data_IF_627714949442
#
_entry.id   IF_627714949442
#
_cell.length_a   1.000
_cell.length_b   1.000
_cell.length_c   1.000
_cell.angle_alpha   90.00
_cell.angle_beta   90.00
_cell.angle_gamma   90.00
#
_symmetry.space_group_name_H-M   'P 1'
#
loop_
_entity.id
_entity.type
_entity.pdbx_description
1 polymer ?
#
# COMPACT_ATOMS: atom_id res chain seq x y z
N UNK A 1 -19.18 -7.71 10.00
CA UNK A 1 -19.47 -7.14 8.80
C UNK A 1 -19.54 -5.75 8.91
N UNK A 2 -18.87 -5.10 7.88
CA UNK A 2 -19.18 -3.84 7.44
C UNK A 2 -20.66 -3.34 7.16
N UNK A 3 -20.78 -2.42 7.60
CA UNK A 3 -22.58 -1.82 7.29
C UNK A 3 -22.66 -1.29 5.74
N UNK A 4 -23.19 -1.62 4.56
CA UNK A 4 -23.44 -1.29 3.54
C UNK A 4 -23.54 0.29 3.42
N UNK A 5 -24.88 0.35 4.12
CA UNK A 5 -25.10 2.05 3.86
C UNK A 5 -24.28 3.16 4.49
N UNK A 6 -23.01 3.04 5.37
CA UNK A 6 -22.00 3.76 5.64
C UNK A 6 -20.94 3.36 4.19
N UNK A 7 -21.03 2.11 3.54
CA UNK A 7 -19.89 2.41 2.47
C UNK A 7 -20.51 3.21 1.57
N UNK A 8 -22.06 3.49 1.26
CA UNK A 8 -23.15 3.96 0.32
C UNK A 8 -22.36 5.63 0.68
N UNK A 9 -22.53 6.58 2.05
CA UNK A 9 -22.17 7.56 2.33
C UNK A 9 -20.34 7.58 2.19
N UNK A 10 -19.83 6.77 2.10
CA UNK A 10 -18.36 7.19 1.75
C UNK A 10 -18.28 7.23 0.54
N UNK A 11 -18.77 5.95 -0.49
CA UNK A 11 -17.85 5.34 -1.61
C UNK A 11 -18.90 6.34 -2.94
N UNK A 12 -20.07 6.63 -2.28
CA UNK A 12 -21.02 6.88 -3.31
C UNK A 12 -21.86 8.33 -2.62
N UNK A 13 -21.22 9.17 -1.59
CA UNK A 13 -21.29 10.17 -0.84
C UNK A 13 -20.24 11.19 -0.73
N UNK A 14 -19.57 11.01 0.17
CA UNK A 14 -18.16 12.12 0.45
C UNK A 14 -17.36 11.61 -0.39
N UNK A 15 -16.63 10.81 -0.88
CA UNK A 15 -15.73 10.83 -1.54
C UNK A 15 -16.46 11.83 -3.44
N UNK A 16 -17.65 11.80 -3.40
CA UNK A 16 -17.26 12.49 -5.23
C UNK A 16 -18.17 14.34 -4.46
N UNK A 17 -17.98 14.61 -3.33
CA UNK A 17 -18.27 15.73 -2.26
C UNK A 17 -16.76 16.70 -2.39
N UNK A 18 -17.21 17.71 -3.06
CA UNK A 18 -15.39 18.73 -2.34
C UNK A 18 -15.49 18.88 -1.07
N UNK A 19 -14.28 19.56 -0.73
CA UNK A 19 -13.79 20.13 1.23
C UNK A 19 -14.79 21.09 1.41
N UNK A 20 -15.13 21.62 0.51
CA UNK A 20 -15.82 23.87 0.55
C UNK A 20 -17.52 23.01 0.72
N UNK A 21 -18.18 21.74 0.02
CA UNK A 21 -19.22 21.27 0.16
C UNK A 21 -19.46 20.13 1.76
N UNK A 22 -18.51 19.67 1.55
CA UNK A 22 -18.28 19.12 2.68
C UNK A 22 -18.02 19.77 4.17
N UNK A 23 -17.61 20.80 4.06
CA UNK A 23 -17.47 21.98 5.19
C UNK A 23 -18.52 21.88 5.43
N UNK A 24 -20.12 22.52 4.48
CA UNK A 24 -20.79 22.73 4.74
C UNK A 24 -21.54 21.53 5.06
N UNK A 25 -21.51 20.27 4.76
CA UNK A 25 -22.63 19.72 5.03
C UNK A 25 -22.06 19.56 6.84
N UNK A 26 -20.54 19.55 7.22
CA UNK A 26 -20.50 19.37 8.88
C UNK A 26 -21.01 20.51 9.50
N UNK A 27 -21.04 21.59 9.08
CA UNK A 27 -22.05 22.99 9.24
C UNK A 27 -23.52 22.77 9.61
N UNK A 28 -24.50 21.97 8.54
CA UNK A 28 -25.68 21.52 8.84
C UNK A 28 -25.84 20.41 9.91
N UNK A 29 -24.70 19.23 9.44
CA UNK A 29 -24.51 18.11 10.76
C UNK A 29 -24.57 18.37 12.01
N UNK A 30 -24.38 19.77 12.39
CA UNK A 30 -23.53 20.01 13.61
C UNK A 30 -24.71 19.70 15.30
N UNK A 31 -25.96 19.82 15.04
CA UNK A 31 -26.64 19.80 16.25
C UNK A 31 -27.10 18.55 16.05
N UNK A 32 -27.34 17.57 14.56
CA UNK A 32 -28.06 16.09 14.51
C UNK A 32 -26.71 15.01 15.16
N UNK A 33 -25.62 15.32 14.80
CA UNK A 33 -24.33 14.79 15.04
C UNK A 33 -23.56 15.03 16.33
N UNK A 34 -23.56 16.32 17.03
CA UNK A 34 -23.33 16.84 18.35
C UNK A 34 -22.38 17.42 18.14
N UNK A 35 -21.75 17.87 17.33
CA UNK A 35 -20.49 18.45 16.77
C UNK A 35 -19.89 19.64 17.42
N UNK A 36 -18.74 19.46 17.86
CA UNK A 36 -18.59 21.11 18.62
C UNK A 36 -17.36 21.29 17.69
N UNK A 37 -17.19 22.68 17.17
CA UNK A 37 -16.17 23.43 16.28
C UNK A 37 -14.96 22.83 16.13
N UNK A 38 -14.19 22.41 17.46
CA UNK A 38 -13.14 21.51 16.79
C UNK A 38 -13.48 20.21 16.31
N UNK A 39 -14.29 19.52 16.91
CA UNK A 39 -14.47 18.15 15.98
C UNK A 39 -15.44 18.87 14.34
N UNK A 40 -15.89 19.53 14.44
CA UNK A 40 -15.93 20.09 12.65
C UNK A 40 -14.97 20.40 12.26
N UNK A 41 -13.62 20.89 12.40
CA UNK A 41 -12.21 21.17 11.71
C UNK A 41 -11.73 19.73 11.71
N UNK A 42 -11.30 19.02 12.79
CA UNK A 42 -10.77 17.88 12.93
C UNK A 42 -11.52 16.53 12.29
N UNK A 43 -12.25 16.43 12.02
CA UNK A 43 -13.45 15.49 11.61
C UNK A 43 -12.82 15.42 10.02
N UNK A 44 -12.72 13.76 9.31
CA UNK A 44 -12.79 14.01 7.81
C UNK A 44 -14.06 12.96 7.63
N UNK A 45 -14.10 12.92 6.55
CA UNK A 45 -15.23 11.93 5.79
C UNK A 45 -15.32 10.59 6.49
N UNK A 46 -14.15 10.61 6.80
CA UNK A 46 -14.81 8.74 7.97
C UNK A 46 -15.12 9.05 9.05
N UNK A 47 -14.87 9.98 10.15
CA UNK A 47 -15.39 10.33 10.96
C UNK A 47 -16.81 10.84 11.17
N UNK A 48 -17.14 11.50 10.24
CA UNK A 48 -18.40 12.10 10.05
C UNK A 48 -19.16 10.82 9.76
N UNK A 49 -19.17 10.20 8.57
CA UNK A 49 -19.87 8.89 8.17
C UNK A 49 -20.03 7.70 9.53
N UNK A 50 -18.86 7.53 10.40
CA UNK A 50 -19.40 7.01 11.33
C UNK A 50 -20.18 7.45 12.27
N UNK A 51 -20.03 9.05 12.52
CA UNK A 51 -21.20 9.27 13.49
C UNK A 51 -22.33 9.32 13.14
N UNK A 52 -22.56 9.43 11.62
CA UNK A 52 -24.21 9.39 10.52
C UNK A 52 -24.81 8.02 10.83
N UNK A 53 -23.65 6.89 10.84
CA UNK A 53 -23.94 5.42 11.09
C UNK A 53 -24.30 5.73 12.58
N UNK A 54 -23.76 5.93 14.00
CA UNK A 54 -24.14 5.80 14.92
C UNK A 54 -26.16 6.52 15.31
N UNK A 55 -25.73 8.01 14.33
CA UNK A 55 -27.11 8.66 14.85
C UNK A 55 -28.43 8.07 13.66
N UNK A 56 -27.96 7.56 12.71
CA UNK A 56 -28.93 7.28 12.06
C UNK A 56 -29.28 5.97 11.55
N UNK A 57 -29.32 4.43 12.52
CA UNK A 57 -29.61 3.67 12.09
C UNK A 57 -30.03 2.83 10.60
N UNK A 58 -29.16 2.16 10.03
CA UNK A 58 -29.64 1.72 8.75
C UNK A 58 -29.70 2.40 7.62
N UNK A 59 -30.78 2.42 6.74
CA UNK A 59 -31.35 3.33 5.66
C UNK A 59 -30.81 4.65 5.90
N UNK A 60 -31.35 4.72 7.30
CA UNK A 60 -31.86 6.34 7.55
C UNK A 60 -30.46 7.06 7.24
N UNK A 61 -28.88 6.58 7.41
CA UNK A 61 -28.12 7.75 7.88
C UNK A 61 -27.82 8.33 5.94
N UNK A 62 -28.03 7.26 5.12
CA UNK A 62 -28.23 7.63 3.85
C UNK A 62 -29.36 8.74 3.08
N UNK A 63 -30.60 8.63 3.70
CA UNK A 63 -31.33 9.29 3.91
C UNK A 63 -31.30 10.58 4.19
N UNK A 64 -30.70 10.89 5.40
CA UNK A 64 -30.17 12.55 6.08
C UNK A 64 -28.84 12.65 4.87
N UNK A 65 -28.04 11.91 4.28
CA UNK A 65 -27.22 12.57 3.19
C UNK A 65 -28.04 13.28 2.51
N UNK A 66 -29.14 12.34 1.58
CA UNK A 66 -29.80 12.84 0.65
C UNK A 66 -30.56 13.78 0.69
N UNK A 67 -31.26 13.95 1.99
CA UNK A 67 -32.06 15.36 2.58
C UNK A 67 -30.70 16.96 2.63
N UNK A 68 -29.36 16.42 3.47
CA UNK A 68 -28.39 17.69 2.74
C UNK A 68 -27.98 18.01 1.66
N UNK A 69 -27.59 17.02 0.76
CA UNK A 69 -27.21 17.08 -0.89
C UNK A 69 -28.25 17.90 -1.54
N UNK A 70 -29.46 17.46 -1.43
CA UNK A 70 -30.34 17.92 -2.09
C UNK A 70 -30.50 20.03 -2.03
N UNK A 71 -30.10 20.25 -0.89
CA UNK A 71 -30.48 21.75 -1.07
C UNK A 71 -28.94 22.38 -1.21
N UNK A 72 -28.07 21.70 -1.52
CA UNK A 72 -26.54 21.98 -2.40
C UNK A 72 -26.45 22.36 -3.55
N UNK A 73 -26.59 23.07 -4.14
CA UNK A 73 -27.02 23.27 -5.69
C UNK A 73 -25.23 22.67 -6.50
N UNK A 74 -24.12 22.81 -5.96
CA UNK A 74 -23.29 22.41 -6.63
C UNK A 74 -23.08 20.54 -6.54
N UNK A 75 -23.83 19.83 -5.65
CA UNK A 75 -24.30 18.46 -5.64
C UNK A 75 -25.44 17.88 -5.53
N UNK A 76 -26.69 18.72 -5.44
CA UNK A 76 -27.65 18.18 -5.80
C UNK A 76 -27.97 17.01 -6.39
N UNK A 77 -27.66 16.67 -7.48
CA UNK A 77 -27.69 15.49 -8.58
C UNK A 77 -26.87 14.12 -7.84
N UNK A 78 -26.13 14.23 -7.07
CA UNK A 78 -25.86 13.29 -5.90
C UNK A 78 -26.84 12.61 -5.40
N UNK A 79 -28.04 13.24 -4.91
CA UNK A 79 -29.28 12.56 -4.50
C UNK A 79 -29.79 11.53 -5.28
N UNK A 80 -29.80 11.69 -6.51
CA UNK A 80 -30.52 10.94 -7.43
C UNK A 80 -29.19 9.27 -7.39
N UNK A 81 -28.35 9.48 -7.36
CA UNK A 81 -26.99 8.43 -7.66
C UNK A 81 -27.43 7.99 -5.81
N UNK A 82 -27.35 8.18 -4.87
CA UNK A 82 -27.50 8.02 -3.52
C UNK A 82 -28.93 7.17 -3.05
N UNK A 83 -30.07 7.72 -3.75
CA UNK A 83 -31.38 6.54 -3.94
C UNK A 83 -31.06 5.76 -4.49
N UNK A 84 -30.46 5.45 -5.89
CA UNK A 84 -30.16 4.17 -6.33
C UNK A 84 -29.43 3.19 -5.52
N UNK A 85 -28.58 4.00 -4.82
CA UNK A 85 -27.17 2.76 -4.14
C UNK A 85 -28.34 1.99 -2.87
N UNK A 86 -28.75 3.09 -2.40
CA UNK A 86 -29.77 2.21 -1.14
C UNK A 86 -30.93 1.96 -1.89
N UNK A 87 -31.43 1.94 -2.67
CA UNK A 87 -32.23 0.66 -3.17
C UNK A 87 -31.39 -0.54 -3.50
N UNK A 88 -30.23 -0.53 -4.13
CA UNK A 88 -29.65 -1.72 -4.38
C UNK A 88 -28.87 -2.68 -2.63
N UNK A 89 -29.37 -1.52 -1.97
CA UNK A 89 -28.46 -2.18 -0.44
C UNK A 89 -29.58 -2.88 0.44
N UNK A 90 -30.77 -2.21 0.41
CA UNK A 90 -32.12 -2.70 0.52
C UNK A 90 -32.45 -4.02 0.14
N UNK A 91 -32.20 -4.19 -1.15
CA UNK A 91 -32.24 -5.58 -2.20
C UNK A 91 -31.53 -6.55 -2.01
N UNK A 92 -29.80 -6.35 -1.63
CA UNK A 92 -29.19 -7.19 -1.14
C UNK A 92 -29.35 -8.15 0.19
N UNK A 93 -29.52 -6.64 1.03
CA UNK A 93 -30.38 -7.41 2.53
C UNK A 93 -31.75 -8.68 2.23
N UNK A 94 -32.95 -8.00 1.73
CA UNK A 94 -33.90 -9.23 1.64
C UNK A 94 -33.37 -10.32 0.55
N UNK A 95 -32.42 -10.47 0.26
CA UNK A 95 -32.22 -11.99 -0.68
C UNK A 95 -31.12 -12.51 0.16
N UNK A 96 -30.35 -11.74 1.23
CA UNK A 96 -29.48 -12.46 2.47
C UNK A 96 -30.73 -12.95 3.64
N UNK A 97 -31.53 -12.59 3.56
CA UNK A 97 -32.74 -12.86 4.79
C UNK A 97 -33.81 -14.14 4.34
N UNK A 98 -33.71 -14.31 3.15
CA UNK A 98 -33.98 -15.43 2.55
C UNK A 98 -34.46 -16.79 2.52
N UNK A 99 -32.61 -17.18 3.40
CA UNK A 99 -32.26 -18.49 2.78
C UNK A 99 -31.81 -19.36 4.29
N UNK A 100 -32.64 -20.00 4.77
CA UNK A 100 -32.13 -20.90 6.15
C UNK A 100 -30.59 -21.52 5.95
N UNK A 101 -30.19 -21.65 7.96
CA UNK A 101 -29.41 -22.33 7.81
C UNK A 101 -29.43 -23.74 7.85
N UNK A 102 -29.11 -24.72 7.72
CA UNK A 102 -29.09 -25.95 7.57
C UNK A 102 -27.72 -26.31 8.79
N UNK A 103 -27.91 -26.44 10.25
CA UNK A 103 -26.77 -26.54 11.21
C UNK A 103 -26.11 -28.22 10.98
N UNK A 104 -24.48 -28.67 11.36
CA UNK A 104 -24.29 -29.33 11.35
C UNK A 104 -24.54 -30.28 12.64
N UNK A 105 -25.21 -31.38 12.82
CA UNK A 105 -25.20 -32.48 13.80
C UNK A 105 -24.60 -33.19 13.55
N UNK A 106 -23.25 -33.78 14.24
CA UNK A 106 -22.74 -35.56 14.16
C UNK A 106 -23.13 -36.91 14.21
N UNK A 107 -23.34 -37.38 13.21
CA UNK A 107 -23.45 -39.00 13.29
C UNK A 107 -22.47 -40.22 12.74
N UNK A 108 -22.02 -40.91 12.66
CA UNK A 108 -21.36 -41.94 12.43
C UNK A 108 -21.32 -42.86 11.44
N UNK A 109 -20.26 -43.38 10.38
CA UNK A 109 -20.10 -44.87 10.02
C UNK A 109 -21.27 -45.59 8.98
N UNK A 110 -20.18 -46.12 8.10
CA UNK A 110 -20.25 -47.65 7.95
C UNK A 110 -20.96 -47.44 6.00
N UNK A 111 -20.26 -48.13 5.18
CA UNK A 111 -20.75 -48.89 3.84
C UNK A 111 -20.93 -47.98 3.27
N UNK A 112 -19.56 -48.53 2.19
CA UNK A 112 -19.27 -49.12 1.03
C UNK A 112 -20.49 -49.25 0.22
N UNK A 113 -20.18 -49.18 -1.78
CA UNK A 113 -20.65 -49.93 -2.68
C UNK A 113 -22.07 -50.03 -3.05
N UNK A 114 -22.44 -50.04 -4.54
CA UNK A 114 -21.96 -49.69 -6.22
C UNK A 114 -22.86 -49.76 -6.86
N UNK A 115 -22.71 -49.16 -8.08
CA UNK A 115 -24.24 -49.79 -9.09
C UNK A 115 -25.09 -48.76 -9.26
N UNK A 116 -25.42 -48.27 -10.20
CA UNK A 116 -25.86 -48.30 -11.88
C UNK A 116 -27.03 -48.77 -12.05
N UNK A 117 -27.70 -47.85 -13.38
CA UNK A 117 -28.43 -48.16 -14.18
C UNK A 117 -30.17 -48.56 -14.24
N UNK A 118 -30.32 -47.61 -14.89
CA UNK A 118 -31.36 -47.63 -15.87
C UNK A 118 -32.83 -47.91 -15.41
N UNK A 119 -33.92 -47.22 -15.70
CA UNK A 119 -35.44 -48.09 -15.86
C UNK A 119 -36.39 -46.81 -16.53
N UNK A 120 -36.22 -46.78 -17.72
CA UNK A 120 -37.24 -46.07 -18.57
C UNK A 120 -39.18 -46.29 -18.50
N UNK A 121 -39.59 -45.46 -19.09
CA UNK A 121 -40.89 -45.17 -19.42
C UNK A 121 -41.92 -45.43 -18.04
N UNK A 122 -43.12 -44.17 -18.44
CA UNK A 122 -43.87 -43.91 -20.05
C UNK A 122 -45.29 -43.18 -19.35
N UNK A 123 -45.44 -42.45 -20.14
CA UNK A 123 -46.85 -41.77 -20.40
C UNK A 123 -48.20 -41.40 -19.74
N UNK A 124 -48.96 -40.74 -20.33
CA UNK A 124 -49.41 -40.14 -20.65
C UNK A 124 -50.84 -38.92 -20.37
N UNK A 125 -50.00 -37.62 -21.27
CA UNK A 125 -51.02 -37.34 -22.35
C UNK A 125 -52.33 -36.78 -21.96
N UNK A 126 -53.17 -35.16 -21.55
CA UNK A 126 -53.99 -34.49 -22.18
C UNK A 126 -54.63 -32.79 -22.01
N UNK A 127 -54.74 -32.02 -22.33
CA UNK A 127 -54.49 -31.53 -23.31
C UNK A 127 -55.40 -30.12 -22.94
N UNK A 128 -54.21 -29.02 -23.74
CA UNK A 128 -54.70 -27.54 -24.64
C UNK A 128 -55.61 -26.61 -23.73
N UNK A 129 -56.28 -25.65 -24.63
CA UNK A 129 -55.48 -24.94 -26.08
C UNK A 129 -55.01 -23.20 -25.81
N UNK A 130 -53.96 -23.16 -26.60
CA UNK A 130 -53.90 -22.57 -27.51
C UNK A 130 -54.03 -20.65 -27.30
N UNK A 131 -53.06 -20.05 -28.25
CA UNK A 131 -52.77 -18.31 -29.06
C UNK A 131 -51.94 -17.59 -28.62
N UNK A 132 -51.36 -16.66 -28.67
CA UNK A 132 -50.88 -16.56 -30.20
C UNK A 132 -49.80 -15.35 -30.12
N UNK A 133 -48.94 -15.39 -31.30
CA UNK A 133 -47.70 -15.01 -32.23
C UNK A 133 -46.83 -13.53 -31.27
N UNK A 134 -45.69 -14.06 -31.65
CA UNK A 134 -44.43 -13.36 -33.24
C UNK A 134 -44.69 -11.85 -32.77
N UNK A 135 -43.80 -11.42 -33.47
CA UNK A 135 -42.75 -11.43 -34.50
C UNK A 135 -41.31 -10.95 -34.19
N UNK A 136 -40.19 -11.89 -34.83
CA UNK A 136 -38.98 -11.35 -35.13
C UNK A 136 -38.83 -10.17 -36.28
N UNK A 137 -38.07 -9.43 -36.49
CA UNK A 137 -37.03 -9.79 -37.56
C UNK A 137 -35.73 -9.15 -38.12
N UNK A 138 -34.75 -9.23 -38.48
CA UNK A 138 -33.15 -9.50 -38.72
C UNK A 138 -32.92 -8.38 -39.81
N UNK A 139 -32.05 -7.98 -39.78
CA UNK A 139 -30.57 -7.60 -40.76
C UNK A 139 -29.26 -7.75 -40.42
N UNK A 140 -28.42 -8.08 -41.61
CA UNK A 140 -27.29 -8.50 -41.80
C UNK A 140 -26.26 -7.76 -42.37
N UNK A 141 -24.70 -7.13 -41.59
CA UNK A 141 -23.77 -7.48 -42.47
C UNK A 141 -22.72 -6.61 -43.19
N UNK A 142 -21.89 -7.64 -43.26
CA UNK A 142 -20.63 -6.59 -44.09
C UNK A 142 -19.33 -5.69 -42.97
N UNK A 143 -18.39 -6.48 -42.18
CA UNK A 143 -16.88 -6.51 -42.69
C UNK A 143 -16.23 -5.80 -43.35
N UNK A 144 -15.32 -4.97 -43.41
CA UNK A 144 -13.85 -4.58 -44.35
C UNK A 144 -12.83 -3.73 -43.52
N UNK A 145 -11.26 -4.07 -44.10
CA UNK A 145 -10.26 -3.85 -43.31
C UNK A 145 -9.56 -2.83 -44.88
N UNK A 146 -8.97 -2.26 -43.79
CA UNK A 146 -8.16 -1.00 -44.53
C UNK A 146 -7.18 -0.72 -43.75
N UNK A 147 -5.74 -1.35 -43.45
CA UNK A 147 -4.60 -0.99 -44.21
C UNK A 147 -3.82 0.12 -44.18
N UNK A 148 -1.79 0.45 -44.81
CA UNK A 148 -1.01 1.49 -44.09
C UNK A 148 -0.64 2.09 -45.22
N UNK A 149 -0.58 3.27 -45.14
CA UNK A 149 0.68 4.28 -45.49
C UNK A 149 0.57 5.83 -45.14
N UNK A 150 1.79 6.48 -45.07
CA UNK A 150 3.08 6.79 -45.54
C UNK A 150 3.20 8.18 -46.65
N UNK A 151 3.78 9.04 -45.97
CA UNK A 151 4.59 10.47 -46.73
C UNK A 151 4.90 11.11 -46.23
N UNK A 152 6.00 12.06 -46.10
CA UNK A 152 7.02 12.37 -46.99
C UNK A 152 7.52 13.66 -46.83
N UNK A 153 8.93 14.00 -47.00
CA UNK A 153 9.55 15.36 -47.11
C UNK A 153 9.10 16.30 -48.38
N UNK A 154 9.18 17.21 -48.22
CA UNK A 154 10.13 17.80 -49.12
C UNK A 154 11.07 19.19 -48.53
N UNK A 155 11.96 19.12 -49.23
CA UNK A 155 13.05 20.43 -48.72
C UNK A 155 13.88 21.41 -49.48
N UNK A 156 15.13 22.17 -49.38
CA UNK A 156 15.61 22.79 -50.67
C UNK A 156 15.62 24.48 -50.18
N UNK A 157 16.75 25.41 -50.33
CA UNK A 157 17.72 25.13 -50.51
C UNK A 157 18.18 27.04 -50.35
N UNK A 158 19.56 27.52 -49.97
CA UNK A 158 20.12 28.71 -50.08
C UNK A 158 19.67 29.87 -50.05
N UNK A 159 20.37 30.93 -50.34
CA UNK A 159 21.47 32.14 -50.36
C UNK A 159 21.67 33.22 -50.30
N UNK A 160 22.58 33.82 -49.63
CA UNK A 160 23.56 35.17 -49.71
C UNK A 160 22.58 36.45 -49.51
N UNK A 161 23.05 37.35 -48.33
CA UNK A 161 25.01 37.46 -48.63
C UNK A 161 25.03 38.90 -47.40
N UNK A 162 25.98 39.01 -46.64
CA UNK A 162 26.73 40.23 -46.44
C UNK A 162 26.47 41.12 -45.34
N UNK A 163 27.59 42.05 -44.34
CA UNK A 163 28.63 41.84 -43.67
C UNK A 163 29.09 42.48 -42.79
N UNK A 164 30.22 41.85 -42.41
CA UNK A 164 31.32 43.28 -41.67
C UNK A 164 31.55 43.30 -39.87
N UNK A 165 33.17 42.34 -40.25
CA UNK A 165 34.53 42.76 -39.59
C UNK A 165 34.04 42.47 -37.47
N UNK A 166 35.42 41.86 -37.35
CA UNK A 166 36.77 42.36 -37.41
C UNK A 166 37.31 40.82 -37.01
N UNK A 167 38.72 41.02 -37.18
CA UNK A 167 39.71 39.84 -37.16
C UNK A 167 40.41 40.31 -35.93
N UNK A 168 40.88 38.97 -35.44
CA UNK A 168 42.21 38.80 -35.23
C UNK A 168 42.78 36.87 -34.73
N UNK A 169 44.45 36.83 -35.55
CA UNK A 169 44.70 35.30 -35.72
C UNK A 169 46.32 36.27 -36.13
N UNK A 170 47.03 35.12 -35.42
CA UNK A 170 47.41 34.37 -34.78
C UNK A 170 48.42 33.90 -33.53
N UNK A 171 49.63 33.03 -33.68
CA UNK A 171 50.04 31.77 -34.31
C UNK A 171 49.79 30.39 -33.55
N UNK A 172 49.78 29.45 -33.64
CA UNK A 172 50.18 28.36 -33.10
C UNK A 172 51.61 27.63 -33.71
N UNK A 173 52.05 26.94 -32.20
CA UNK A 173 52.59 25.53 -32.50
C UNK A 173 53.24 25.30 -31.02
N UNK A 174 53.99 24.36 -30.68
CA UNK A 174 53.38 22.95 -30.91
C UNK A 174 53.06 22.18 -29.09
N UNK A 175 52.74 20.68 -29.43
CA UNK A 175 52.71 20.22 -28.13
C UNK A 175 53.51 19.48 -27.65
N UNK A 176 53.98 19.57 -25.96
CA UNK A 176 55.25 18.74 -25.04
C UNK A 176 53.84 17.73 -24.62
N UNK A 177 54.03 16.45 -24.65
CA UNK A 177 53.58 14.94 -23.76
C UNK A 177 54.55 14.44 -22.54
N UNK A 178 54.25 13.69 -21.69
CA UNK A 178 53.90 14.15 -20.30
C UNK A 178 55.08 13.86 -19.52
N UNK A 179 55.27 14.81 -18.64
CA UNK A 179 55.96 14.78 -17.19
C UNK A 179 55.45 13.66 -16.41
N UNK A 180 55.72 12.70 -15.87
CA UNK A 180 55.10 11.62 -15.34
C UNK A 180 55.36 12.25 -13.74
N UNK A 181 54.29 12.62 -12.87
CA UNK A 181 54.43 13.03 -11.44
C UNK A 181 53.28 12.46 -10.98
N UNK A 182 53.58 11.10 -10.41
CA UNK A 182 52.02 10.20 -10.09
C UNK A 182 52.01 10.55 -8.37
N UNK A 183 51.26 11.50 -8.21
CA UNK A 183 51.04 12.24 -6.92
C UNK A 183 49.55 11.18 -6.77
N UNK A 184 49.54 9.98 -6.10
CA UNK A 184 49.08 9.14 -5.57
C UNK A 184 48.05 9.66 -4.92
N UNK A 185 46.77 10.52 -5.42
CA UNK A 185 45.58 10.74 -4.78
C UNK A 185 44.49 9.38 -4.28
N UNK A 186 45.36 9.30 -2.78
CA UNK A 186 44.53 8.12 -2.35
C UNK A 186 43.28 8.32 -2.20
N UNK A 187 42.74 7.07 -2.83
CA UNK A 187 40.84 7.10 -2.80
C UNK A 187 40.29 7.34 -1.82
N UNK A 188 39.43 9.15 -2.21
CA UNK A 188 38.53 9.64 -1.64
C UNK A 188 37.51 8.49 -0.86
N UNK A 189 37.50 7.97 0.56
CA UNK A 189 37.09 7.10 1.30
C UNK A 189 35.25 7.35 0.58
N UNK A 190 34.67 6.33 -0.06
CA UNK A 190 33.56 6.79 -0.46
C UNK A 190 32.32 6.60 0.33
N UNK A 191 31.86 8.15 1.00
CA UNK A 191 31.35 7.71 1.94
C UNK A 191 29.97 7.32 2.37
N UNK A 192 30.02 6.10 3.10
CA UNK A 192 29.12 4.69 3.52
C UNK A 192 28.02 5.64 3.44
N UNK A 193 27.00 5.35 3.06
CA UNK A 193 25.32 5.93 2.78
C UNK A 193 25.35 5.70 4.38
N UNK A 194 24.49 6.67 4.68
CA UNK A 194 23.39 6.99 6.00
C UNK A 194 22.09 6.52 6.52
N UNK A 195 21.57 6.38 4.95
CA UNK A 195 19.82 6.07 4.60
C UNK A 195 20.10 4.61 3.48
N UNK A 196 19.25 3.81 3.76
CA UNK A 196 18.74 3.32 2.72
C UNK A 196 18.81 4.12 1.02
N UNK A 197 19.20 3.45 -0.43
CA UNK A 197 19.04 3.71 -1.20
C UNK A 197 17.70 3.54 -1.82
N UNK A 198 17.29 4.63 -2.34
CA UNK A 198 15.67 4.37 -3.14
C UNK A 198 16.02 4.44 -5.13
N UNK A 199 14.99 4.05 -5.49
CA UNK A 199 14.70 3.51 -6.79
C UNK A 199 13.36 4.02 -6.95
N UNK A 200 13.20 4.68 -8.08
CA UNK A 200 12.10 4.70 -8.71
C UNK A 200 11.47 4.04 -9.46
N UNK A 201 10.02 3.58 -10.15
CA UNK A 201 9.66 3.42 -11.39
C UNK A 201 9.91 1.80 -11.29
N UNK A 202 9.72 0.62 -12.39
CA UNK A 202 9.99 -0.20 -13.16
C UNK A 202 11.87 -0.64 -13.26
N UNK A 203 11.98 -1.80 -12.58
CA UNK A 203 13.28 -2.20 -12.63
C UNK A 203 13.75 -3.32 -13.47
N UNK A 204 13.83 -3.50 -14.49
CA UNK A 204 13.53 -4.74 -15.40
C UNK A 204 15.16 -5.95 -14.90
N UNK A 205 16.32 -4.80 -14.83
CA UNK A 205 17.51 -5.48 -15.19
C UNK A 205 18.00 -6.29 -13.82
N UNK A 206 18.20 -7.72 -14.03
CA UNK A 206 18.72 -8.10 -12.44
C UNK A 206 19.68 -7.11 -11.57
N UNK A 207 19.75 -7.13 -10.40
CA UNK A 207 20.11 -6.60 -9.33
C UNK A 207 20.96 -7.76 -8.66
N UNK A 208 22.40 -7.60 -8.22
CA UNK A 208 22.42 -8.72 -7.28
C UNK A 208 22.90 -8.08 -6.08
N UNK A 209 22.32 -8.84 -5.10
CA UNK A 209 22.21 -8.61 -3.70
C UNK A 209 22.69 -9.43 -2.77
N UNK A 210 23.33 -9.16 -1.57
CA UNK A 210 23.08 -10.59 -0.33
C UNK A 210 22.37 -10.29 0.48
N UNK A 211 21.89 -10.99 0.93
CA UNK A 211 20.54 -10.84 2.33
C UNK A 211 20.90 -10.15 3.29
N UNK A 212 20.88 -9.10 3.88
CA UNK A 212 21.15 -8.35 5.24
C UNK A 212 20.25 -9.46 6.64
N UNK A 213 18.80 -9.30 6.09
CA UNK A 213 18.17 -9.72 7.28
C UNK A 213 16.40 -9.83 6.25
N UNK A 214 15.76 -10.87 6.71
CA UNK A 214 14.46 -10.89 6.36
C UNK A 214 13.61 -10.89 7.82
N UNK A 215 12.56 -10.51 7.93
CA UNK A 215 10.94 -10.61 8.33
C UNK A 215 10.64 -12.14 8.20
N UNK A 216 9.80 -12.63 9.44
CA UNK A 216 9.00 -13.53 9.04
C UNK A 216 7.62 -12.96 8.10
N UNK A 217 7.06 -14.05 7.13
CA UNK A 217 5.62 -13.26 6.50
C UNK A 217 4.82 -13.26 7.53
N UNK A 218 3.95 -12.48 7.26
CA UNK A 218 2.85 -11.50 7.90
C UNK A 218 1.63 -11.45 6.98
N UNK A 219 0.39 -11.52 7.70
CA UNK A 219 -0.91 -11.24 6.76
C UNK A 219 -0.74 -9.50 6.78
N UNK A 220 -0.99 -9.03 5.62
CA UNK A 220 -1.30 -7.17 5.53
C UNK A 220 -2.18 -7.00 5.35
N UNK A 221 -3.13 -7.49 4.04
CA UNK A 221 -4.50 -7.96 4.34
C UNK A 221 -4.86 -8.53 4.79
N UNK A 222 -5.61 -8.57 6.01
CA UNK A 222 -6.84 -9.10 6.82
C UNK A 222 -7.95 -9.73 6.31
N UNK A 223 -8.54 -8.67 5.05
CA UNK A 223 -10.00 -9.04 4.36
C UNK A 223 -9.70 -9.99 3.10
N UNK A 224 -8.86 -9.54 2.50
CA UNK A 224 -7.81 -10.92 1.21
C UNK A 224 -7.06 -12.10 1.56
N UNK A 225 -6.83 -12.03 3.09
CA UNK A 225 -5.80 -13.11 3.22
C UNK A 225 -4.30 -12.67 3.05
N UNK A 226 -3.94 -11.48 2.34
CA UNK A 226 -2.80 -11.52 1.62
C UNK A 226 -1.63 -11.15 2.58
N UNK A 227 -0.25 -12.09 2.14
CA UNK A 227 0.97 -12.23 3.11
C UNK A 227 1.91 -11.59 2.25
N UNK A 228 2.73 -10.82 3.00
CA UNK A 228 3.88 -10.04 2.57
C UNK A 228 5.33 -10.72 3.67
N UNK A 229 6.26 -10.41 3.22
CA UNK A 229 7.53 -10.25 4.13
C UNK A 229 8.58 -8.52 3.73
N UNK A 230 9.41 -8.35 4.44
CA UNK A 230 10.31 -7.76 4.40
C UNK A 230 11.88 -7.94 4.34
N UNK A 231 12.75 -7.48 3.37
CA UNK A 231 14.00 -7.49 3.43
C UNK A 231 14.79 -6.66 3.51
N UNK A 232 16.01 -6.38 4.30
CA UNK A 232 16.83 -5.82 3.84
C UNK A 232 18.06 -5.95 3.15
N UNK A 233 18.37 -5.88 2.05
CA UNK A 233 19.38 -6.31 1.05
C UNK A 233 20.72 -5.13 0.76
N UNK A 234 21.93 -5.68 0.25
CA UNK A 234 22.93 -5.21 -0.32
C UNK A 234 23.39 -5.62 -1.21
N UNK A 235 24.16 -4.29 -2.17
CA UNK A 235 24.93 -4.32 -2.90
C UNK A 235 26.76 -4.49 -2.19
N UNK A 236 27.44 -3.94 -2.56
CA UNK A 236 28.88 -3.72 -2.29
C UNK A 236 29.04 -2.48 -1.23
N UNK A 237 28.64 -1.59 -1.79
CA UNK A 237 28.35 -0.06 -1.88
C UNK A 237 26.90 0.73 -1.39
N UNK A 238 25.64 -0.18 -1.41
CA UNK A 238 24.57 0.42 -0.79
C UNK A 238 23.45 -0.40 -0.42
N UNK A 239 22.49 -0.56 0.90
CA UNK A 239 21.53 -1.35 0.87
C UNK A 239 20.27 -0.85 0.75
N UNK A 240 19.09 -1.52 0.75
CA UNK A 240 17.68 -1.38 0.00
C UNK A 240 16.80 -2.10 1.22
N UNK A 241 15.96 -1.68 1.30
CA UNK A 241 14.50 -1.82 2.02
C UNK A 241 13.90 -2.67 0.55
N UNK A 242 13.09 -4.01 1.12
CA UNK A 242 12.46 -4.52 0.24
C UNK A 242 11.64 -5.26 0.49
N UNK A 243 9.73 -4.99 0.03
CA UNK A 243 8.87 -5.96 0.05
C UNK A 243 8.52 -6.85 -1.00
N UNK A 244 8.41 -8.17 0.15
CA UNK A 244 7.93 -9.08 -0.91
C UNK A 244 6.82 -9.53 -1.01
N UNK A 245 5.95 -9.40 -1.51
CA UNK A 245 4.26 -9.87 -1.55
C UNK A 245 4.13 -11.02 -1.91
N UNK A 246 5.13 -12.48 -2.37
CA UNK A 246 5.13 -13.77 -2.40
C UNK A 246 6.18 -13.98 -1.78
N UNK A 247 5.29 -14.79 -0.93
CA UNK A 247 5.49 -15.34 0.54
C UNK A 247 6.62 -17.02 -0.04
N UNK A 248 6.02 -17.52 -1.10
CA UNK A 248 6.93 -18.52 -1.46
C UNK A 248 8.65 -18.01 -2.06
N UNK A 249 8.98 -16.81 -1.65
CA UNK A 249 10.20 -16.69 -1.96
C UNK A 249 10.71 -16.51 -0.87
N UNK A 250 10.36 -16.36 0.73
CA UNK A 250 11.01 -16.71 1.79
C UNK A 250 11.98 -17.78 2.14
N UNK A 251 12.04 -19.07 1.45
CA UNK A 251 13.43 -19.62 1.07
C UNK A 251 14.71 -18.85 0.60
N UNK A 252 14.41 -17.90 -0.77
CA UNK A 252 15.69 -17.52 -0.99
C UNK A 252 16.07 -16.37 -0.46
N UNK A 253 15.47 -15.78 0.26
CA UNK A 253 15.77 -14.83 1.81
C UNK A 253 16.45 -15.24 2.44
N UNK A 254 17.46 -15.87 2.90
CA UNK A 254 18.11 -16.64 3.76
C UNK A 254 19.40 -15.22 3.43
N UNK A 255 19.67 -14.86 4.59
CA UNK A 255 21.02 -14.23 5.21
C UNK A 255 21.85 -14.77 4.91
N UNK A 256 22.94 -13.89 4.57
CA UNK A 256 24.14 -13.99 3.71
C UNK A 256 24.64 -14.61 2.45
N UNK A 257 22.60 -14.97 1.90
CA UNK A 257 22.77 -15.54 0.64
C UNK A 257 22.98 -14.58 -0.60
N UNK A 258 23.54 -14.74 -1.48
CA UNK A 258 23.62 -13.71 -3.13
C UNK A 258 22.25 -14.04 -3.58
N UNK A 259 21.64 -13.51 -4.05
CA UNK A 259 20.31 -13.53 -5.10
C UNK A 259 20.18 -12.65 -6.00
N UNK A 260 19.86 -12.58 -7.51
CA UNK A 260 19.42 -11.76 -8.64
C UNK A 260 17.96 -11.33 -8.16
N UNK A 261 17.70 -10.00 -7.84
CA UNK A 261 16.23 -9.52 -8.43
C UNK A 261 16.17 -8.66 -9.34
N UNK A 262 14.91 -9.10 -10.14
CA UNK A 262 14.72 -8.47 -11.96
C UNK A 262 13.23 -8.24 -11.34
N UNK A 263 12.79 -7.19 -12.45
CA UNK A 263 11.43 -7.07 -12.38
C UNK A 263 10.34 -6.28 -11.28
N UNK A 264 11.47 -5.63 -10.40
CA UNK A 264 10.79 -4.66 -9.38
C UNK A 264 10.65 -3.83 -9.69
N UNK A 265 9.79 -3.49 -8.75
CA UNK A 265 9.27 -1.45 -8.74
C UNK A 265 9.84 -0.88 -7.41
N UNK A 266 10.68 -0.09 -7.86
CA UNK A 266 11.43 0.84 -6.90
C UNK A 266 9.98 1.91 -6.81
N UNK A 267 9.66 2.00 -5.11
CA UNK A 267 9.04 2.78 -4.89
C UNK A 267 9.01 3.76 -3.32
N UNK A 268 8.50 4.87 -2.84
CA UNK A 268 8.82 5.08 -1.70
C UNK A 268 10.22 4.68 -0.49
N UNK A 269 10.78 4.51 -1.32
CA UNK A 269 12.44 4.16 -0.65
C UNK A 269 12.49 2.35 -0.62
N UNK A 270 11.45 1.59 -1.02
CA UNK A 270 11.50 0.73 -1.31
C UNK A 270 11.61 -0.33 -2.26
N UNK A 271 12.40 -1.14 -2.80
CA UNK A 271 12.32 -2.35 -3.35
C UNK A 271 10.93 -3.46 -3.16
N UNK A 272 10.14 -2.86 -4.25
CA UNK A 272 8.79 -3.97 -4.18
C UNK A 272 8.77 -5.18 -5.15
N UNK A 273 8.23 -6.26 -4.53
CA UNK A 273 8.92 -7.78 -5.48
C UNK A 273 7.72 -8.72 -5.53
N UNK A 274 6.67 -8.53 -7.05
CA UNK A 274 5.44 -9.78 -6.71
C UNK A 274 5.65 -10.78 -7.32
N UNK A 275 6.52 -11.25 -8.11
CA UNK A 275 6.26 -12.64 -9.04
C UNK A 275 7.55 -13.34 -7.87
N UNK A 276 7.53 -14.59 -8.30
CA UNK A 276 8.29 -15.89 -7.81
C UNK A 276 9.12 -15.80 -8.82
N UNK A 277 8.66 -15.22 -10.06
CA UNK A 277 10.29 -15.44 -11.12
C UNK A 277 11.23 -14.33 -11.18
N UNK A 278 10.96 -12.77 -10.39
CA UNK A 278 11.34 -11.54 -10.38
C UNK A 278 13.00 -12.38 -9.11
N UNK A 279 13.63 -13.38 -8.71
CA UNK A 279 14.28 -13.58 -7.93
C UNK A 279 14.68 -15.08 -8.25
N UNK A 280 16.34 -14.88 -8.46
CA UNK A 280 16.80 -15.96 -8.93
C UNK A 280 18.40 -15.87 -8.20
N UNK A 281 18.85 -17.67 -7.81
CA UNK A 281 19.55 -18.08 -7.28
C UNK A 281 20.48 -17.71 -8.33
N UNK A 282 22.04 -17.38 -7.14
CA UNK A 282 23.60 -16.62 -8.15
C UNK A 282 24.19 -17.63 -7.74
N UNK A 283 25.16 -18.21 -8.39
CA UNK A 283 26.32 -18.92 -8.51
C UNK A 283 27.00 -18.97 -6.79
N UNK A 284 26.83 -20.30 -6.04
CA UNK A 284 27.57 -19.99 -5.02
C UNK A 284 28.85 -19.71 -5.03
N UNK A 285 29.86 -19.33 -5.80
CA UNK A 285 31.00 -19.00 -5.94
C UNK A 285 30.97 -17.51 -5.98
N UNK A 286 30.03 -17.18 -5.89
CA UNK A 286 29.58 -15.83 -6.53
C UNK A 286 30.25 -14.60 -5.05
N UNK A 287 31.10 -14.38 -4.60
CA UNK A 287 31.41 -14.01 -3.75
C UNK A 287 31.47 -12.22 -3.60
N UNK A 288 30.32 -11.94 -3.08
CA UNK A 288 30.24 -10.47 -3.00
C UNK A 288 30.09 -9.82 -1.58
N UNK A 289 31.23 -8.82 -1.53
CA UNK A 289 32.11 -8.37 -0.40
C UNK A 289 31.24 -7.07 0.22
N UNK A 290 30.63 -7.62 1.34
CA UNK A 290 30.03 -6.17 1.74
C UNK A 290 30.96 -5.54 2.67
N UNK A 291 31.13 -4.51 3.04
CA UNK A 291 31.64 -3.55 4.20
C UNK A 291 30.82 -3.88 5.55
N UNK A 292 31.38 -4.16 6.52
CA UNK A 292 31.24 -4.23 7.77
C UNK A 292 30.37 -3.05 8.44
N UNK A 293 30.91 -1.99 8.15
CA UNK A 293 30.01 -0.51 8.23
C UNK A 293 28.71 -0.36 7.61
N UNK A 294 28.80 -0.86 6.27
CA UNK A 294 27.60 -0.83 5.59
C UNK A 294 26.49 -1.64 6.13
N UNK A 295 27.00 -2.95 6.54
CA UNK A 295 26.20 -4.05 7.47
C UNK A 295 26.06 -3.25 8.42
N UNK A 296 26.98 -3.05 9.77
CA UNK A 296 25.96 -2.14 10.33
C UNK A 296 24.89 -0.91 10.40
N UNK A 297 25.24 -0.35 9.27
CA UNK A 297 24.16 0.96 9.06
C UNK A 297 23.00 0.06 8.58
N UNK A 298 23.05 -0.59 7.45
CA UNK A 298 21.67 -0.95 7.31
C UNK A 298 21.23 -2.02 8.66
N UNK A 299 21.27 -2.28 9.81
CA UNK A 299 21.15 -2.87 10.94
C UNK A 299 20.75 -1.48 11.61
N UNK A 300 21.00 -0.61 12.17
CA UNK A 300 21.06 0.59 12.56
C UNK A 300 19.88 1.18 13.21
N UNK A 301 19.60 1.59 14.15
CA UNK A 301 18.17 2.42 14.52
C UNK A 301 18.74 3.65 14.29
N UNK A 302 17.64 4.11 13.70
CA UNK A 302 18.01 5.93 13.35
C UNK A 302 17.70 6.77 14.86
N UNK A 303 19.02 7.58 15.07
CA UNK A 303 18.36 8.38 16.53
C UNK A 303 17.16 9.33 16.41
N UNK A 304 16.34 9.25 17.37
CA UNK A 304 15.11 9.72 17.24
C UNK A 304 15.17 11.58 16.91
N UNK A 305 16.14 11.81 17.17
CA UNK A 305 16.29 13.43 17.00
C UNK A 305 17.10 13.41 15.32
N UNK A 306 17.19 12.77 14.78
CA UNK A 306 17.70 12.77 13.43
C UNK A 306 16.37 12.57 12.18
N UNK A 307 15.22 12.00 13.44
CA UNK A 307 13.74 11.68 12.95
C UNK A 307 13.30 13.21 12.68
N UNK A 308 13.65 13.65 13.58
CA UNK A 308 12.71 15.21 13.63
C UNK A 308 13.82 16.20 12.07
N UNK A 309 14.89 15.72 12.02
CA UNK A 309 15.42 16.16 10.59
C UNK A 309 15.35 15.88 9.59
N UNK A 310 14.63 14.74 9.49
CA UNK A 310 14.88 13.77 7.86
C UNK A 310 13.24 14.36 7.20
N UNK A 311 13.06 14.28 6.25
CA UNK A 311 12.08 14.30 5.20
C UNK A 311 10.55 13.40 5.96
N UNK A 312 9.44 14.22 5.60
CA UNK A 312 8.29 14.01 5.96
C UNK A 312 8.16 12.35 4.62
N UNK A 313 7.09 11.62 5.31
CA UNK A 313 6.65 10.55 4.41
C UNK A 313 8.24 9.69 3.46
N UNK A 314 8.87 9.65 4.14
CA UNK A 314 10.15 8.30 4.48
C UNK A 314 9.83 7.62 5.47
N UNK A 315 10.09 6.57 5.37
CA UNK A 315 10.06 4.81 5.86
C UNK A 315 11.33 4.77 6.92
N UNK A 316 10.53 4.10 8.31
CA UNK A 316 11.47 4.49 9.65
C UNK A 316 11.79 3.06 9.49
N UNK A 317 12.96 1.98 9.91
CA UNK A 317 12.62 0.45 10.36
C UNK A 317 13.88 1.21 11.33
N UNK A 318 13.88 0.44 12.77
CA UNK A 318 14.57 0.68 14.11
C UNK A 318 13.97 -0.03 14.88
N UNK A 319 14.78 -0.48 16.12
CA UNK A 319 14.28 -1.26 17.56
C UNK A 319 14.40 -0.18 18.27
N UNK A 320 13.26 0.51 19.23
CA UNK A 320 13.38 1.44 20.18
C UNK A 320 12.57 1.03 21.34
N UNK A 321 12.77 1.51 22.61
CA UNK A 321 12.28 1.37 23.56
C UNK A 321 10.82 1.95 24.02
N UNK A 322 10.14 1.16 24.16
CA UNK A 322 8.58 1.78 24.70
C UNK A 322 9.02 2.98 26.37
N UNK A 323 8.83 3.68 26.20
CA UNK A 323 8.52 4.56 27.32
C UNK A 323 7.42 4.49 28.13
N UNK A 324 6.32 4.98 27.31
CA UNK A 324 5.10 4.83 27.18
C UNK A 324 3.81 4.15 26.47
N UNK A 325 3.07 3.70 27.23
CA UNK A 325 1.89 3.16 26.14
C UNK A 325 0.31 3.85 26.56
N UNK A 326 -0.19 3.94 25.69
CA UNK A 326 -1.48 4.60 25.69
C UNK A 326 -2.49 3.73 24.73
N UNK A 327 -3.01 2.72 25.29
CA UNK A 327 -4.09 1.89 23.94
C UNK A 327 -5.88 2.32 24.35
N UNK A 328 -6.41 2.66 22.65
CA UNK A 328 -7.58 3.26 23.02
C UNK A 328 -8.54 1.87 21.70
N UNK A 329 -9.69 2.63 21.27
CA UNK A 329 -10.51 1.36 20.47
C UNK A 329 -9.89 0.93 19.69
N UNK A 330 -8.98 1.54 18.89
CA UNK A 330 -9.13 1.22 17.42
C UNK A 330 -7.35 1.39 16.89
N UNK A 331 -6.64 2.07 17.74
CA UNK A 331 -5.26 2.24 17.60
C UNK A 331 -4.64 2.32 19.35
N UNK A 332 -3.21 2.05 18.96
CA UNK A 332 -2.08 2.14 20.09
C UNK A 332 -1.52 3.71 19.96
N UNK A 333 -1.32 4.03 20.99
CA UNK A 333 -0.03 5.15 21.08
C UNK A 333 1.08 4.41 21.90
N UNK A 334 2.10 4.42 21.24
CA UNK A 334 3.16 4.43 22.02
C UNK A 334 4.84 5.52 22.14
N UNK A 335 4.89 6.03 23.32
CA UNK A 335 5.91 7.32 23.33
C UNK A 335 6.86 6.36 23.28
N UNK A 336 7.74 6.23 22.16
CA UNK A 336 9.04 5.59 21.94
C UNK A 336 10.26 6.30 23.11
N UNK A 337 11.60 6.24 23.68
CA UNK A 337 12.36 6.65 23.80
C UNK A 337 13.69 6.49 23.23
N UNK A 338 15.06 7.15 23.43
CA UNK A 338 15.97 7.03 23.52
C UNK A 338 16.84 8.01 24.53
N UNK A 339 18.46 8.56 23.97
CA UNK A 339 19.37 8.93 24.91
C UNK A 339 19.43 10.44 24.13
N UNK A 340 18.65 10.39 22.75
CA UNK A 340 18.80 11.53 21.72
C UNK A 340 17.10 12.68 22.05
N UNK A 341 16.02 12.12 22.68
CA UNK A 341 14.51 11.98 22.68
C UNK A 341 13.92 11.52 23.00
N UNK A 342 12.43 11.62 22.50
CA UNK A 342 11.00 10.93 22.82
C UNK A 342 10.50 11.12 21.22
N UNK A 343 9.82 10.24 20.46
CA UNK A 343 9.01 9.86 19.48
C UNK A 343 7.11 9.47 19.76
N UNK A 344 6.15 9.95 19.25
CA UNK A 344 5.00 9.40 19.33
C UNK A 344 5.12 8.37 17.87
N UNK A 345 4.39 6.97 18.57
CA UNK A 345 4.20 6.08 17.25
C UNK A 345 2.85 5.56 17.57
N UNK A 346 2.17 5.83 16.14
CA UNK A 346 0.38 5.60 16.31
C UNK A 346 0.33 4.00 15.37
N UNK A 347 -0.09 3.62 16.06
CA UNK A 347 0.02 2.13 15.56
C UNK A 347 -1.78 1.94 15.24
N UNK A 348 -2.06 1.34 14.38
CA UNK A 348 -3.14 1.29 13.75
C UNK A 348 -4.05 -0.35 13.05
N UNK A 349 -4.63 -0.60 13.56
CA UNK A 349 -5.56 -1.73 12.88
C UNK A 349 -5.47 -3.29 13.53
N UNK A 350 -6.28 -3.99 14.36
CA UNK A 350 -6.40 -5.27 14.77
C UNK A 350 -5.29 -6.16 14.93
N UNK A 351 -4.89 -6.41 13.47
CA UNK A 351 -3.13 -6.96 14.03
C UNK A 351 -2.05 -6.72 14.67
N UNK A 352 -2.26 -5.11 14.49
CA UNK A 352 -0.83 -4.68 15.06
C UNK A 352 -1.37 -4.27 16.79
N UNK A 353 -2.78 -3.83 17.15
CA UNK A 353 -3.12 -3.23 18.31
C UNK A 353 -3.19 -4.84 19.33
N UNK A 354 -3.13 -5.97 18.37
CA UNK A 354 -3.14 -7.09 19.35
C UNK A 354 -2.05 -7.66 20.21
N UNK A 355 -1.04 -6.34 19.43
CA UNK A 355 0.29 -7.03 20.13
C UNK A 355 0.73 -6.92 21.84
N UNK A 356 0.59 -7.69 22.20
CA UNK A 356 1.45 -7.41 23.78
C UNK A 356 2.81 -6.89 23.84
N UNK A 357 2.74 -5.39 24.05
CA UNK A 357 3.84 -4.68 24.10
C UNK A 357 3.34 -4.07 25.81
N UNK A 358 4.27 -3.86 26.42
CA UNK A 358 4.44 -2.93 27.95
C UNK A 358 5.45 -1.95 28.13
N UNK A 359 5.42 -1.11 29.21
CA UNK A 359 6.15 -0.20 29.63
C UNK A 359 8.18 -1.11 29.98
N UNK A 360 8.82 -0.43 29.04
CA UNK A 360 10.16 -0.83 28.84
C UNK A 360 10.74 -1.60 27.95
N UNK A 361 9.60 -2.81 27.37
CA UNK A 361 9.45 -3.19 26.18
C UNK A 361 10.47 -2.79 24.67
N UNK A 362 10.91 -3.38 23.63
CA UNK A 362 11.51 -3.05 22.49
C UNK A 362 10.54 -3.32 21.17
N UNK A 363 10.11 -2.63 20.99
CA UNK A 363 9.90 -2.26 19.93
C UNK A 363 10.69 -2.32 18.62
N UNK A 364 10.91 -3.64 17.68
CA UNK A 364 11.05 -3.68 16.12
C UNK A 364 9.80 -3.32 15.02
N UNK A 365 10.57 -1.64 14.87
CA UNK A 365 9.25 -1.09 13.83
C UNK A 365 10.11 -1.35 12.63
N UNK A 366 8.95 -1.38 11.14
CA UNK A 366 9.43 -1.71 9.95
C UNK A 366 8.45 -1.12 9.37
N UNK A 367 9.03 -0.89 8.42
CA UNK A 367 7.83 0.27 7.22
C UNK A 367 7.02 0.93 8.07
N UNK A 368 7.51 2.05 8.87
CA UNK A 368 6.39 3.15 9.79
C UNK A 368 6.83 4.35 8.61
N UNK A 369 5.61 4.95 8.57
CA UNK A 369 5.65 6.52 8.05
C UNK A 369 5.82 7.16 9.06
N UNK A 370 7.02 8.63 8.76
CA UNK A 370 7.46 9.55 9.17
C UNK A 370 6.62 10.56 8.95
N UNK A 371 5.26 10.62 9.97
CA UNK A 371 4.66 11.70 9.69
C UNK A 371 4.22 13.19 10.40
N UNK A 372 3.47 13.91 10.18
CA UNK A 372 2.92 15.45 10.57
C UNK A 372 1.70 15.24 11.30
N UNK A 373 1.60 15.34 13.02
CA UNK A 373 0.34 15.35 13.28
C UNK A 373 0.29 16.60 14.32
N UNK A 374 -0.93 18.05 13.75
CA UNK A 374 -0.70 18.78 14.14
C UNK A 374 0.72 20.17 14.05
N UNK A 375 1.66 20.18 14.63
CA UNK A 375 2.59 20.70 15.45
C UNK A 375 3.50 19.43 15.40
N UNK A 376 3.59 18.34 15.86
CA UNK A 376 4.00 17.23 16.28
C UNK A 376 4.60 16.35 15.21
N UNK A 377 5.81 15.76 14.91
CA UNK A 377 6.05 14.44 14.03
C UNK A 377 6.27 13.52 14.79
N UNK A 378 5.26 11.96 14.07
CA UNK A 378 5.12 10.83 15.03
C UNK A 378 5.49 9.89 13.47
N UNK A 379 5.50 8.96 14.18
CA UNK A 379 5.89 7.69 13.22
C UNK A 379 4.36 6.98 13.21
N UNK A 380 4.11 6.63 11.74
CA UNK A 380 2.00 5.81 11.92
C UNK A 380 2.46 4.45 11.02
N UNK A 381 1.73 3.55 11.41
CA UNK A 381 1.68 2.45 10.99
C UNK A 381 0.62 2.35 9.82
N UNK A 382 1.49 2.29 8.23
CA UNK A 382 0.79 1.32 7.30
C UNK A 382 0.44 0.29 7.04
N UNK A 383 0.00 0.21 6.06
CA UNK A 383 -1.15 -1.48 5.74
C UNK A 383 0.15 -2.24 5.63
N UNK A 384 1.59 -2.04 5.08
CA UNK A 384 2.77 -2.79 5.16
C UNK A 384 3.77 -2.81 6.50
N UNK A 385 3.39 -1.97 7.24
CA UNK A 385 3.86 -1.96 8.48
C UNK A 385 3.98 -2.90 9.43
N UNK A 386 4.90 -3.63 9.92
CA UNK A 386 5.35 -4.97 10.63
C UNK A 386 5.85 -4.63 11.91
N UNK A 387 5.15 -5.23 13.12
CA UNK A 387 6.03 -4.76 14.71
C UNK A 387 6.36 -6.44 15.02
N UNK A 388 7.58 -6.14 15.82
CA UNK A 388 8.06 -7.43 16.71
C UNK A 388 8.39 -7.04 17.96
N UNK A 389 7.73 -7.15 18.79
CA UNK A 389 8.13 -7.22 20.55
C UNK A 389 8.93 -7.90 20.81
N UNK A 390 10.16 -7.07 21.62
CA UNK A 390 11.05 -7.85 22.64
C UNK A 390 10.67 -7.52 24.08
N UNK A 391 10.49 -8.58 24.66
CA UNK A 391 10.52 -8.51 26.31
C UNK A 391 11.70 -8.14 26.58
N UNK A 392 11.63 -7.47 27.85
CA UNK A 392 12.59 -7.32 28.78
C UNK A 392 12.63 -8.17 29.80
N UNK A 393 13.32 -9.38 30.11
CA UNK A 393 13.62 -10.49 30.57
C UNK A 393 14.15 -9.15 32.46
N UNK A 394 12.85 -9.17 33.23
CA UNK A 394 12.60 -8.94 34.53
C UNK A 394 14.29 -10.13 35.30
N UNK A 395 14.84 -9.05 36.22
CA UNK A 395 15.55 -9.98 36.68
C UNK A 395 15.16 -10.69 37.80
N UNK A 396 14.41 -11.83 38.13
CA UNK A 396 14.03 -12.25 39.57
C UNK A 396 15.13 -11.79 40.33
N UNK A 397 15.04 -10.76 41.15
CA UNK A 397 15.78 -10.77 42.66
C UNK A 397 15.38 -11.47 43.37
N UNK A 398 15.75 -12.71 43.54
CA UNK A 398 15.76 -13.67 44.29
C UNK A 398 16.15 -12.49 45.91
N UNK A 399 15.45 -12.47 47.16
CA UNK A 399 15.58 -12.07 48.23
C UNK A 399 15.92 -13.62 48.78
N UNK A 400 17.36 -13.35 49.51
CA UNK A 400 17.71 -14.27 50.29
C UNK A 400 17.69 -13.82 51.70
#
# INVERSE_FOLDING_TARGET
MGNDYKKIILLKGFQHINDKCFNMIKSLLKEDLKLTSKMQDEYDRVKIADLMEMKFRGPACVDKLIELVRDIDEIKDLANSLRKEKLKAIRRKKVKEATPVENQGTSSLAQSTSTANEASGSESVKDTPVKRKKTTETSESKRMKLTKEESQLPGSSVTSTESTKGLLQTPQMPSPKPSSSSLTKKPRLKSVPKEASREEGLQRGPKEVMVLKATEPFIYDVKEGKMMFHATVATESRFFQVKIFNVALKEKFIPNKVIAISDYIGRNGFLEVFSVFSVSDVNPDRKMEISKSLIQKAKATPKISHLYLQRLETFVNGVFVVHKKWAYSEFIYYEIRDDTGVMEVVVYGQRLTSINCEEGDRLTLVCFELAKSGAKRQLRSVIHSYIKVTKVKQRTTTQF
#
